data_IF_454317756068
#
_entry.id   IF_454317756068
#
_cell.length_a   1.000
_cell.length_b   1.000
_cell.length_c   1.000
_cell.angle_alpha   90.00
_cell.angle_beta   90.00
_cell.angle_gamma   90.00
#
_symmetry.space_group_name_H-M   'P 1'
#
loop_
_entity.id
_entity.type
_entity.pdbx_description
1 polymer ?
#
# COMPACT_ATOMS: atom_id res chain seq x y z
N UNK A 1 -60.12 -11.10 -26.62
CA UNK A 1 -61.48 -10.30 -26.02
C UNK A 1 -61.51 -9.03 -25.48
N UNK A 2 -62.34 -7.78 -25.90
CA UNK A 2 -61.82 -6.86 -25.73
C UNK A 2 -62.89 -6.01 -24.72
N UNK A 3 -62.05 -5.43 -23.83
CA UNK A 3 -63.17 -4.02 -23.36
C UNK A 3 -62.32 -3.52 -22.25
N UNK A 4 -61.75 -2.39 -22.39
CA UNK A 4 -61.91 -0.94 -22.82
C UNK A 4 -61.97 0.21 -21.26
N UNK A 5 -60.73 0.84 -21.04
CA UNK A 5 -60.91 2.06 -19.87
C UNK A 5 -62.33 2.87 -19.93
N UNK A 6 -62.36 3.51 -18.99
CA UNK A 6 -62.62 4.97 -19.46
C UNK A 6 -61.87 6.14 -18.77
N UNK A 7 -62.25 7.39 -19.27
CA UNK A 7 -61.44 8.34 -19.06
C UNK A 7 -62.23 9.47 -18.27
N UNK A 8 -61.22 10.75 -17.42
CA UNK A 8 -61.55 11.51 -17.59
C UNK A 8 -62.00 12.51 -16.66
N UNK A 9 -61.12 13.45 -16.08
CA UNK A 9 -61.93 14.26 -15.21
C UNK A 9 -60.67 15.58 -15.38
N UNK A 10 -60.88 16.66 -16.25
CA UNK A 10 -60.08 17.98 -16.15
C UNK A 10 -60.76 18.74 -14.99
N UNK A 11 -59.86 20.08 -14.28
CA UNK A 11 -60.27 20.65 -13.34
C UNK A 11 -59.53 21.84 -13.59
N UNK A 12 -59.90 23.19 -14.11
CA UNK A 12 -59.77 24.19 -14.85
C UNK A 12 -59.65 25.33 -14.18
N UNK A 13 -57.89 25.94 -13.81
CA UNK A 13 -57.39 27.48 -13.87
C UNK A 13 -58.45 28.09 -12.43
N UNK A 14 -57.87 28.99 -11.82
CA UNK A 14 -57.88 30.08 -11.88
C UNK A 14 -56.81 31.03 -11.62
N UNK A 15 -56.04 32.03 -12.17
CA UNK A 15 -55.29 33.09 -11.77
C UNK A 15 -55.48 34.12 -11.15
N UNK A 16 -55.00 34.59 -9.96
CA UNK A 16 -55.08 35.82 -9.60
C UNK A 16 -53.62 36.12 -8.92
N UNK A 17 -53.42 37.01 -9.82
CA UNK A 17 -51.94 37.92 -9.69
C UNK A 17 -52.42 38.75 -7.97
N UNK A 18 -51.06 39.21 -7.49
CA UNK A 18 -50.52 40.01 -6.30
C UNK A 18 -48.79 39.74 -6.22
N UNK A 19 -48.62 40.87 -7.26
CA UNK A 19 -47.28 42.02 -6.67
C UNK A 19 -46.50 41.82 -5.45
N UNK A 20 -44.75 41.97 -6.00
CA UNK A 20 -43.74 42.39 -5.59
C UNK A 20 -43.82 42.80 -3.80
N UNK A 21 -43.07 41.57 -3.36
CA UNK A 21 -42.03 42.30 -2.46
C UNK A 21 -40.18 41.92 -2.52
N UNK A 22 -39.70 42.46 -2.76
CA UNK A 22 -38.60 42.70 -3.43
C UNK A 22 -37.23 42.08 -2.01
N UNK A 23 -37.31 41.21 -0.93
CA UNK A 23 -36.48 41.11 -0.29
C UNK A 23 -35.28 40.17 -0.66
N UNK A 24 -34.21 41.06 -0.92
CA UNK A 24 -32.75 40.68 -1.22
C UNK A 24 -32.27 39.74 -0.15
N UNK A 25 -32.07 38.61 -0.07
CA UNK A 25 -31.21 37.80 0.29
C UNK A 25 -30.08 37.69 0.20
N UNK A 26 -29.22 38.43 0.41
CA UNK A 26 -27.42 38.11 0.20
C UNK A 26 -27.23 36.67 0.54
N UNK A 27 -26.94 35.68 0.03
CA UNK A 27 -26.53 34.82 -0.12
C UNK A 27 -24.82 34.98 -0.06
N UNK A 28 -24.69 34.75 1.13
CA UNK A 28 -22.93 34.62 1.24
C UNK A 28 -23.19 33.30 0.74
N UNK A 29 -21.74 33.09 -0.21
CA UNK A 29 -21.50 31.68 -0.60
C UNK A 29 -20.54 31.42 1.00
N UNK A 30 -21.60 29.97 0.87
CA UNK A 30 -20.87 28.67 1.84
C UNK A 30 -19.18 28.60 1.25
N UNK A 31 -18.48 28.12 1.95
CA UNK A 31 -17.06 27.98 1.73
C UNK A 31 -17.47 26.74 0.94
N UNK A 32 -16.70 26.78 -0.23
CA UNK A 32 -16.90 25.24 -0.75
C UNK A 32 -15.57 24.88 -0.50
N UNK A 33 -15.20 23.47 0.21
CA UNK A 33 -14.23 22.87 1.04
C UNK A 33 -14.11 22.63 -0.58
N UNK A 34 -12.75 22.65 -1.03
CA UNK A 34 -12.00 21.98 -1.82
C UNK A 34 -11.48 20.86 -1.18
N UNK A 35 -12.61 19.73 -1.27
CA UNK A 35 -11.79 18.09 -1.39
C UNK A 35 -11.42 18.77 -2.58
N UNK A 36 -9.56 18.10 -1.71
CA UNK A 36 -8.67 17.87 -3.07
C UNK A 36 -8.93 16.91 -3.83
N UNK A 37 -9.48 17.20 -5.06
CA UNK A 37 -9.88 16.27 -6.29
C UNK A 37 -8.03 15.43 -6.26
N UNK A 38 -7.62 14.31 -6.33
CA UNK A 38 -6.62 13.37 -6.25
C UNK A 38 -7.03 13.53 -8.49
N UNK A 39 -5.71 14.27 -8.33
CA UNK A 39 -5.54 13.88 -9.88
C UNK A 39 -5.98 12.68 -10.44
N UNK A 40 -6.58 12.27 -11.50
CA UNK A 40 -7.14 11.32 -12.74
C UNK A 40 -5.30 10.53 -12.87
N UNK A 41 -5.03 9.49 -12.71
CA UNK A 41 -3.54 9.33 -13.61
C UNK A 41 -3.69 9.22 -15.21
N UNK A 42 -2.50 9.50 -15.28
CA UNK A 42 -1.94 9.80 -17.08
C UNK A 42 -1.58 8.40 -17.58
N UNK A 43 -1.98 8.37 -18.83
CA UNK A 43 -1.81 7.26 -19.53
C UNK A 43 -0.12 7.31 -19.80
N UNK A 44 0.39 6.31 -20.41
CA UNK A 44 1.81 6.45 -20.53
C UNK A 44 2.17 7.44 -21.78
N UNK A 45 0.98 6.85 -22.30
CA UNK A 45 1.21 8.01 -24.00
C UNK A 45 1.35 9.71 -23.83
N UNK A 46 0.78 10.00 -23.06
CA UNK A 46 1.01 11.71 -22.55
C UNK A 46 2.42 11.69 -21.86
N UNK A 47 3.13 10.24 -22.02
CA UNK A 47 4.45 11.18 -21.36
C UNK A 47 5.60 10.96 -22.29
N UNK A 48 6.16 12.12 -21.85
CA UNK A 48 8.03 11.83 -23.28
C UNK A 48 8.85 10.40 -22.99
N UNK A 49 9.28 9.98 -24.53
CA UNK A 49 9.73 8.90 -24.22
C UNK A 49 11.20 9.06 -23.09
N UNK A 50 11.98 8.08 -22.51
CA UNK A 50 12.57 8.25 -22.42
C UNK A 50 14.24 8.18 -22.85
N UNK A 51 15.14 8.67 -22.72
CA UNK A 51 16.57 8.46 -23.19
C UNK A 51 17.65 8.87 -22.52
N UNK A 52 19.00 7.95 -22.97
CA UNK A 52 20.26 8.36 -21.87
C UNK A 52 20.21 6.65 -20.76
N UNK A 53 20.76 7.03 -20.04
CA UNK A 53 21.16 5.91 -19.20
C UNK A 53 21.15 6.44 -17.88
N UNK A 54 20.30 5.01 -17.03
CA UNK A 54 20.16 5.31 -15.28
C UNK A 54 20.53 4.34 -15.06
N UNK A 55 21.34 3.81 -13.78
CA UNK A 55 21.90 2.90 -12.81
C UNK A 55 20.24 2.63 -11.79
N UNK A 56 19.37 1.75 -12.04
CA UNK A 56 18.51 1.31 -10.92
C UNK A 56 19.05 0.27 -9.92
N UNK A 57 18.85 0.76 -8.56
CA UNK A 57 19.17 -0.46 -7.57
C UNK A 57 17.82 -1.08 -7.46
N UNK A 58 17.22 -2.22 -7.76
CA UNK A 58 16.01 -2.77 -7.33
C UNK A 58 15.38 -3.84 -6.18
N UNK A 59 15.28 -3.41 -5.07
CA UNK A 59 14.64 -4.54 -4.14
C UNK A 59 13.77 -5.71 -4.83
N UNK A 60 13.98 -6.97 -3.89
CA UNK A 60 13.38 -8.14 -4.46
C UNK A 60 12.00 -7.72 -4.80
N UNK A 61 11.00 -7.52 -5.81
CA UNK A 61 9.76 -7.77 -6.18
C UNK A 61 9.50 -9.06 -6.28
N UNK A 62 8.05 -9.81 -5.72
CA UNK A 62 7.92 -11.22 -6.06
C UNK A 62 7.60 -11.59 -7.20
N UNK A 63 8.05 -12.57 -7.23
CA UNK A 63 7.75 -12.93 -9.03
C UNK A 63 8.23 -12.77 -10.23
N UNK A 64 9.09 -11.91 -10.03
CA UNK A 64 9.31 -11.13 -11.52
C UNK A 64 8.65 -10.24 -12.04
N UNK A 65 7.34 -9.51 -10.82
CA UNK A 65 6.53 -8.66 -11.36
C UNK A 65 6.95 -7.42 -11.77
N UNK A 66 8.04 -6.55 -11.24
CA UNK A 66 8.46 -5.65 -11.13
C UNK A 66 9.23 -5.57 -12.29
N UNK A 67 9.94 -7.11 -13.00
CA UNK A 67 10.93 -7.28 -14.03
C UNK A 67 10.17 -6.78 -15.33
N UNK A 68 8.62 -6.94 -15.61
CA UNK A 68 7.90 -7.06 -16.45
C UNK A 68 7.21 -5.20 -16.64
N UNK A 69 7.27 -4.40 -15.44
CA UNK A 69 7.03 -2.66 -15.76
C UNK A 69 8.52 -2.34 -16.38
N UNK A 70 9.23 -3.28 -15.89
CA UNK A 70 10.73 -2.57 -16.13
C UNK A 70 11.18 -2.73 -17.62
N UNK A 71 10.94 -4.09 -18.28
CA UNK A 71 10.81 -4.46 -19.31
C UNK A 71 9.88 -3.52 -20.48
N UNK A 72 8.73 -3.36 -19.79
CA UNK A 72 7.81 -2.48 -20.73
C UNK A 72 7.94 -1.38 -20.96
N UNK A 73 8.75 -0.79 -20.01
CA UNK A 73 9.26 0.68 -20.08
C UNK A 73 10.34 0.79 -20.82
N UNK A 74 11.33 -0.01 -21.10
CA UNK A 74 12.42 -0.54 -21.89
C UNK A 74 11.99 -0.67 -23.07
N UNK A 75 11.35 -1.43 -23.60
CA UNK A 75 10.76 -1.64 -24.54
C UNK A 75 10.00 -0.72 -25.27
N UNK A 76 9.29 0.25 -24.66
CA UNK A 76 9.05 0.94 -24.94
C UNK A 76 9.51 2.60 -25.64
N UNK A 77 10.41 2.58 -24.82
CA UNK A 77 11.71 3.65 -25.03
C UNK A 77 13.13 2.87 -25.42
N UNK A 78 13.54 2.77 -26.79
CA UNK A 78 14.70 1.91 -27.46
C UNK A 78 15.78 2.83 -27.32
N UNK A 79 15.88 4.28 -27.08
CA UNK A 79 17.02 5.15 -26.85
C UNK A 79 16.99 5.30 -25.28
N UNK A 80 16.49 4.68 -24.70
CA UNK A 80 16.89 4.27 -22.49
C UNK A 80 17.39 3.61 -22.62
N UNK A 81 18.73 3.39 -21.97
CA UNK A 81 19.56 2.19 -20.99
C UNK A 81 19.61 1.71 -19.67
N UNK A 82 18.75 1.47 -19.14
CA UNK A 82 17.68 1.05 -18.06
C UNK A 82 19.53 -0.20 -17.42
N UNK A 83 20.11 -0.02 -16.73
CA UNK A 83 20.95 -0.75 -15.91
C UNK A 83 20.09 -0.97 -14.46
N UNK A 84 20.25 -3.15 -14.69
CA UNK A 84 19.57 -2.90 -12.74
C UNK A 84 20.63 -3.61 -11.95
N UNK A 85 20.76 -3.22 -10.77
CA UNK A 85 21.43 -4.13 -9.97
C UNK A 85 20.50 -4.67 -9.17
N UNK A 86 19.86 -5.98 -8.74
CA UNK A 86 18.93 -6.32 -8.46
C UNK A 86 19.64 -7.31 -6.73
N UNK A 87 19.26 -7.23 -6.01
CA UNK A 87 19.13 -7.88 -4.16
C UNK A 87 18.01 -7.67 -3.20
N UNK A 88 18.48 -7.56 -1.99
CA UNK A 88 17.50 -7.36 -0.82
C UNK A 88 17.46 -6.16 -0.47
N UNK A 89 16.61 -5.64 -0.62
CA UNK A 89 16.27 -4.09 -0.43
C UNK A 89 17.22 -3.35 0.67
N UNK A 90 17.48 -4.11 2.18
CA UNK A 90 17.87 -3.48 2.95
C UNK A 90 19.68 -3.84 2.81
N UNK A 91 20.19 -4.73 1.69
CA UNK A 91 21.53 -5.26 1.53
C UNK A 91 22.41 -3.66 0.19
N UNK A 92 20.60 -3.88 -0.52
CA UNK A 92 21.01 -2.47 -1.35
C UNK A 92 21.21 -1.52 -0.87
N UNK A 93 20.21 -0.88 0.18
CA UNK A 93 20.40 0.60 0.94
C UNK A 93 21.36 0.54 1.81
N UNK A 94 22.43 -0.41 2.48
CA UNK A 94 23.38 -0.32 2.66
C UNK A 94 24.23 -0.39 1.97
N UNK A 95 24.42 -0.78 0.46
CA UNK A 95 25.44 -1.18 -0.11
C UNK A 95 25.21 0.98 -0.90
N UNK A 96 24.16 1.13 -0.87
CA UNK A 96 24.26 2.33 -1.58
C UNK A 96 24.60 3.96 0.04
N UNK A 97 24.53 3.42 0.91
CA UNK A 97 25.36 3.71 2.10
C UNK A 97 26.53 4.08 2.08
N UNK A 98 27.21 2.94 2.13
CA UNK A 98 28.78 2.20 1.95
C UNK A 98 29.34 3.15 0.80
N UNK A 99 28.29 2.81 -0.62
CA UNK A 99 29.01 3.18 -1.79
C UNK A 99 28.81 4.86 -1.59
N UNK A 100 28.16 5.69 -1.14
CA UNK A 100 28.40 7.31 -0.63
C UNK A 100 29.62 7.81 0.33
N UNK A 101 29.59 6.80 1.08
CA UNK A 101 30.48 7.03 2.37
C UNK A 101 32.11 7.13 1.84
N UNK A 102 32.49 6.26 0.68
CA UNK A 102 33.27 5.89 -0.17
C UNK A 102 33.57 7.08 -1.58
N UNK A 103 32.55 7.94 -1.76
CA UNK A 103 32.46 9.27 -2.56
C UNK A 103 31.85 8.59 -3.92
N UNK A 104 31.76 7.43 -3.47
CA UNK A 104 31.36 6.70 -5.49
C UNK A 104 29.39 6.32 -5.28
N UNK A 105 29.12 6.86 -6.49
CA UNK A 105 27.87 7.30 -6.34
C UNK A 105 27.16 6.45 -7.67
N UNK A 106 26.95 5.17 -7.64
CA UNK A 106 26.36 4.19 -8.70
C UNK A 106 25.21 4.02 -8.96
N UNK A 107 24.52 4.30 -8.17
CA UNK A 107 22.94 4.17 -8.19
C UNK A 107 22.21 5.45 -8.74
N UNK A 108 21.59 5.79 -9.76
CA UNK A 108 20.58 7.29 -9.71
C UNK A 108 19.23 6.76 -9.53
N UNK A 109 18.69 5.65 -8.99
CA UNK A 109 17.59 5.43 -8.59
C UNK A 109 17.59 4.56 -7.53
N UNK A 110 16.45 4.29 -6.61
CA UNK A 110 16.20 3.36 -5.66
C UNK A 110 15.05 3.04 -5.23
N UNK A 111 14.52 1.42 -6.15
CA UNK A 111 13.18 1.33 -6.06
C UNK A 111 13.63 -0.01 -4.65
N UNK A 112 12.71 0.66 -3.74
CA UNK A 112 12.64 -0.66 -2.39
C UNK A 112 11.30 -0.99 -2.34
N UNK A 113 11.01 -2.24 -2.07
CA UNK A 113 9.93 -2.61 -1.65
C UNK A 113 9.20 -2.42 0.06
N UNK A 114 9.96 -2.33 0.69
CA UNK A 114 9.02 -1.39 1.97
C UNK A 114 10.02 -0.04 2.37
N UNK A 115 9.06 1.01 2.84
CA UNK A 115 9.42 2.31 2.95
C UNK A 115 10.40 2.27 4.16
N UNK A 116 10.99 1.13 4.96
CA UNK A 116 11.85 1.27 6.00
C UNK A 116 13.20 1.59 4.93
N UNK A 117 13.42 0.77 4.56
CA UNK A 117 14.77 0.99 3.43
C UNK A 117 15.01 2.28 2.53
N UNK A 118 13.76 2.82 2.27
CA UNK A 118 13.84 4.17 1.63
C UNK A 118 13.72 4.75 2.85
N UNK A 119 13.75 5.10 3.76
CA UNK A 119 13.58 5.82 5.08
C UNK A 119 15.22 6.00 5.50
N UNK A 120 15.70 4.87 5.41
CA UNK A 120 17.35 4.44 5.78
C UNK A 120 18.06 5.35 4.71
N UNK A 121 18.19 5.07 3.57
CA UNK A 121 18.70 6.24 2.51
C UNK A 121 18.30 7.48 2.74
N UNK A 122 17.19 7.98 3.28
CA UNK A 122 16.61 9.11 2.69
C UNK A 122 17.35 10.16 4.39
N UNK A 123 17.29 8.88 5.25
CA UNK A 123 18.04 9.60 6.54
C UNK A 123 19.32 10.08 6.63
N UNK A 124 20.45 9.81 5.53
CA UNK A 124 21.29 9.88 4.83
C UNK A 124 21.68 11.03 3.98
N UNK A 125 20.12 11.99 4.25
CA UNK A 125 20.72 12.95 2.98
C UNK A 125 20.99 12.73 1.44
N UNK A 126 21.03 11.44 1.14
CA UNK A 126 21.24 10.94 -0.58
C UNK A 126 19.79 11.15 -1.23
N UNK A 127 18.72 11.26 -0.68
CA UNK A 127 17.65 11.31 -1.70
C UNK A 127 17.02 13.04 -1.71
N UNK A 128 17.40 12.87 -3.35
CA UNK A 128 16.88 14.38 -3.76
C UNK A 128 15.77 14.93 -3.56
N UNK A 129 15.33 16.18 -3.61
CA UNK A 129 13.97 16.09 -3.02
C UNK A 129 13.12 16.44 -4.91
N UNK A 130 11.82 15.84 -4.40
CA UNK A 130 10.96 16.19 -5.61
C UNK A 130 10.11 17.36 -6.27
N UNK A 131 9.97 17.11 -7.59
CA UNK A 131 9.04 17.81 -8.02
C UNK A 131 7.89 18.06 -7.58
N UNK A 132 6.94 18.79 -7.02
CA UNK A 132 5.70 18.88 -6.43
C UNK A 132 4.58 18.65 -7.66
N UNK A 133 5.10 18.57 -8.72
CA UNK A 133 3.86 17.94 -9.72
C UNK A 133 4.16 16.50 -9.93
N UNK A 134 5.13 15.75 -9.63
CA UNK A 134 5.31 14.64 -9.37
C UNK A 134 4.45 13.97 -8.69
N UNK A 135 4.43 14.06 -7.50
CA UNK A 135 3.51 13.72 -6.52
C UNK A 135 1.95 14.16 -6.46
N UNK A 136 1.19 14.83 -7.26
CA UNK A 136 0.47 15.62 -7.34
C UNK A 136 -0.95 14.46 -7.68
N UNK A 137 -0.55 13.49 -8.06
CA UNK A 137 -1.45 12.28 -8.40
C UNK A 137 -1.45 11.16 -7.30
N UNK A 138 -0.94 11.29 -6.29
CA UNK A 138 -0.95 10.71 -5.43
C UNK A 138 -1.99 10.96 -4.24
N UNK A 139 -2.43 10.18 -3.34
CA UNK A 139 -3.62 10.53 -2.86
C UNK A 139 -2.98 11.63 -1.37
N UNK A 140 -2.83 12.43 -0.72
CA UNK A 140 -2.34 13.44 -0.09
C UNK A 140 -1.79 12.55 1.19
N UNK A 141 -1.84 11.58 1.73
CA UNK A 141 -1.19 10.59 2.80
C UNK A 141 0.12 9.88 2.12
N UNK A 142 0.23 9.92 0.43
CA UNK A 142 1.36 9.56 0.27
C UNK A 142 2.17 10.77 -0.09
N UNK A 143 2.24 11.52 0.17
CA UNK A 143 2.74 12.90 -0.49
C UNK A 143 4.01 12.97 0.49
N UNK A 144 5.45 12.75 -0.17
CA UNK A 144 6.47 12.75 0.32
C UNK A 144 7.69 13.66 -0.38
N UNK A 145 8.57 14.67 0.00
CA UNK A 145 9.33 15.76 -0.43
C UNK A 145 10.77 14.94 -0.98
N UNK A 146 11.19 13.72 -1.25
CA UNK A 146 12.24 13.04 -1.47
C UNK A 146 12.50 11.59 -1.82
N UNK A 147 11.26 10.90 -1.68
CA UNK A 147 10.55 10.07 -2.49
C UNK A 147 9.22 9.56 -3.10
N UNK A 148 9.10 8.90 -3.81
CA UNK A 148 7.50 8.19 -3.85
C UNK A 148 7.17 6.92 -3.78
N UNK A 149 6.17 6.75 -3.37
CA UNK A 149 5.19 5.47 -3.22
C UNK A 149 4.97 5.05 -4.20
N UNK A 150 4.84 3.92 -4.96
CA UNK A 150 4.77 3.47 -6.01
C UNK A 150 3.24 2.69 -5.88
N UNK A 151 3.25 1.70 -4.71
CA UNK A 151 2.43 0.65 -4.63
C UNK A 151 2.42 0.60 -3.49
N UNK A 152 0.86 0.16 -2.83
CA UNK A 152 0.35 -0.07 -1.48
C UNK A 152 0.39 -1.83 -0.61
N UNK A 153 0.60 -2.04 0.21
CA UNK A 153 -0.04 -3.14 0.39
C UNK A 153 -0.69 -3.28 2.11
N UNK A 154 -1.51 -3.65 2.75
CA UNK A 154 -2.10 -3.19 3.69
C UNK A 154 -1.85 -4.73 4.40
N UNK A 155 -1.77 -4.62 6.22
CA UNK A 155 -2.04 -5.89 6.86
C UNK A 155 -3.04 -6.34 6.53
N UNK A 156 -3.15 -7.55 7.27
CA UNK A 156 -4.12 -8.06 7.39
C UNK A 156 -4.17 -9.16 8.42
N UNK A 157 -5.33 -10.13 8.84
CA UNK A 157 -5.23 -11.04 9.13
C UNK A 157 -6.39 -12.34 8.51
N UNK A 158 -5.39 -12.95 7.84
CA UNK A 158 -5.57 -14.94 6.87
C UNK A 158 -6.42 -15.15 7.56
N UNK A 159 -7.51 -15.88 7.46
CA UNK A 159 -8.33 -16.59 8.71
C UNK A 159 -9.32 -17.85 7.65
N UNK A 160 -8.81 -19.09 8.36
CA UNK A 160 -9.95 -20.27 8.05
C UNK A 160 -11.25 -20.15 7.91
N UNK A 161 -12.43 -19.73 6.78
CA UNK A 161 -13.59 -18.94 6.88
C UNK A 161 -14.80 -20.70 6.99
N UNK A 162 -13.79 -21.76 7.00
CA UNK A 162 -14.37 -23.13 7.62
C UNK A 162 -14.22 -23.84 9.00
N UNK A 163 -13.49 -22.32 10.12
CA UNK A 163 -13.45 -22.87 11.31
C UNK A 163 -13.70 -21.65 11.95
N UNK A 164 -13.36 -20.61 11.39
CA UNK A 164 -13.63 -19.15 12.37
C UNK A 164 -14.58 -18.17 10.94
N UNK A 165 -15.56 -17.58 11.60
CA UNK A 165 -16.36 -16.71 10.88
C UNK A 165 -15.74 -15.31 11.22
N UNK A 166 -15.19 -14.39 10.44
CA UNK A 166 -15.11 -12.45 10.74
C UNK A 166 -15.42 -12.39 11.86
N UNK A 167 -16.37 -12.32 12.27
CA UNK A 167 -17.20 -11.89 13.09
C UNK A 167 -16.47 -11.92 14.87
N UNK A 168 -15.95 -12.96 14.93
CA UNK A 168 -15.09 -13.71 15.98
C UNK A 168 -13.70 -13.18 16.14
N UNK A 169 -13.22 -12.61 15.15
CA UNK A 169 -12.08 -11.85 15.01
C UNK A 169 -11.34 -10.42 15.23
N UNK A 170 -10.89 -10.12 16.73
CA UNK A 170 -10.83 -8.51 16.93
C UNK A 170 -10.39 -7.53 16.13
N UNK A 171 -11.47 -6.49 15.85
CA UNK A 171 -10.97 -5.30 15.08
C UNK A 171 -9.79 -4.07 15.79
N UNK A 172 -9.60 -4.67 17.11
CA UNK A 172 -8.19 -4.50 17.35
C UNK A 172 -7.10 -5.51 17.84
N UNK A 173 -5.64 -4.80 16.79
CA UNK A 173 -4.61 -6.02 16.88
C UNK A 173 -4.22 -6.43 18.55
N UNK A 174 -4.58 -5.55 19.51
CA UNK A 174 -3.71 -5.48 20.79
C UNK A 174 -4.84 -6.73 21.50
N UNK A 175 -6.05 -6.89 20.90
CA UNK A 175 -6.88 -8.05 21.75
C UNK A 175 -6.73 -9.41 21.14
N UNK A 176 -6.15 -9.42 20.02
CA UNK A 176 -5.85 -10.72 19.17
C UNK A 176 -5.31 -11.82 19.96
N UNK A 177 -3.79 -11.81 21.05
CA UNK A 177 -3.44 -12.92 21.88
C UNK A 177 -4.35 -13.34 22.72
N UNK A 178 -5.39 -12.57 23.33
CA UNK A 178 -6.28 -13.06 24.16
C UNK A 178 -7.43 -13.92 23.79
N UNK A 179 -7.29 -14.32 22.40
CA UNK A 179 -8.60 -15.12 22.11
C UNK A 179 -7.78 -16.79 21.87
N UNK A 180 -8.48 -17.62 21.78
CA UNK A 180 -8.24 -18.86 21.80
C UNK A 180 -7.64 -19.55 20.15
N UNK A 181 -7.67 -18.57 19.28
CA UNK A 181 -7.37 -18.91 17.98
C UNK A 181 -5.84 -19.50 18.26
N UNK A 182 -5.58 -20.71 17.32
CA UNK A 182 -4.24 -20.90 16.75
C UNK A 182 -3.76 -20.20 15.99
N UNK A 183 -3.02 -19.47 16.40
CA UNK A 183 -1.90 -18.27 15.19
C UNK A 183 -0.74 -18.77 14.10
N UNK A 184 -0.41 -18.67 13.20
CA UNK A 184 0.49 -18.43 12.20
C UNK A 184 0.79 -17.43 12.25
N UNK A 185 2.77 -17.39 12.67
CA UNK A 185 3.78 -16.02 12.15
C UNK A 185 4.52 -16.23 11.60
N UNK A 186 5.30 -15.12 10.91
CA UNK A 186 6.39 -15.24 10.19
C UNK A 186 7.40 -14.31 10.41
N UNK A 187 8.16 -14.11 11.99
CA UNK A 187 8.72 -12.91 12.53
C UNK A 187 9.82 -13.05 11.81
N UNK A 188 10.88 -14.11 11.06
CA UNK A 188 12.16 -13.63 10.40
C UNK A 188 11.61 -12.42 9.37
N UNK A 189 10.10 -12.55 9.27
CA UNK A 189 10.40 -12.04 7.98
C UNK A 189 10.13 -10.61 7.72
N UNK A 190 10.91 -9.78 6.68
CA UNK A 190 10.85 -8.19 6.75
C UNK A 190 9.45 -7.05 6.98
N UNK A 191 8.93 -7.78 6.12
CA UNK A 191 7.08 -7.01 6.27
C UNK A 191 6.71 -7.31 7.75
N UNK A 192 6.79 -8.77 8.67
CA UNK A 192 6.17 -8.62 9.79
C UNK A 192 6.99 -7.76 11.03
N UNK A 193 8.42 -7.81 10.42
CA UNK A 193 8.85 -6.77 11.46
C UNK A 193 8.76 -5.40 11.54
N UNK A 194 8.45 -4.93 9.77
CA UNK A 194 8.02 -3.79 9.93
C UNK A 194 6.45 -3.15 10.54
N UNK A 195 5.24 -4.50 10.22
CA UNK A 195 4.17 -4.36 11.36
C UNK A 195 4.96 -4.12 12.64
N UNK A 196 5.20 -5.04 13.64
CA UNK A 196 5.97 -4.86 14.95
C UNK A 196 6.74 -3.48 14.99
N UNK A 197 7.12 -2.67 14.40
CA UNK A 197 7.76 -1.57 14.18
C UNK A 197 6.50 -0.59 14.23
N UNK A 198 5.90 -0.64 13.39
CA UNK A 198 4.41 0.08 13.26
C UNK A 198 3.83 0.25 14.42
N UNK A 199 3.47 -1.03 14.87
CA UNK A 199 3.00 -1.44 17.20
C UNK A 199 3.56 -1.22 18.02
N UNK A 200 5.03 -1.04 17.68
CA UNK A 200 5.86 -0.46 18.84
C UNK A 200 5.80 1.34 18.64
N UNK A 201 5.87 1.73 17.32
CA UNK A 201 5.52 3.22 17.35
C UNK A 201 4.49 4.02 17.93
N UNK A 202 3.14 3.36 17.56
CA UNK A 202 1.70 3.77 17.38
C UNK A 202 1.28 3.45 18.89
N UNK A 203 1.65 2.06 19.57
CA UNK A 203 1.30 1.38 21.16
C UNK A 203 2.16 1.56 22.09
N UNK A 204 3.59 1.59 21.58
CA UNK A 204 4.98 1.88 22.38
C UNK A 204 5.49 0.26 22.65
N UNK A 205 6.67 0.68 23.22
CA UNK A 205 7.13 -0.76 23.15
C UNK A 205 6.90 -1.58 24.11
N UNK A 206 6.75 -0.98 25.65
CA UNK A 206 6.33 -2.09 26.88
C UNK A 206 4.88 -2.87 26.04
N UNK A 207 3.73 -2.22 25.70
CA UNK A 207 2.61 -2.90 25.13
C UNK A 207 2.65 -3.79 24.11
N UNK A 208 3.90 -3.51 23.20
CA UNK A 208 4.34 -4.67 22.20
C UNK A 208 4.92 -5.33 22.50
N UNK A 209 5.87 -5.31 23.48
CA UNK A 209 6.48 -6.77 24.42
C UNK A 209 5.80 -7.51 24.81
N UNK A 210 4.52 -6.73 25.82
CA UNK A 210 3.49 -7.82 26.09
C UNK A 210 2.63 -8.90 25.13
N UNK A 211 2.63 -7.99 24.06
CA UNK A 211 1.41 -9.02 22.73
C UNK A 211 2.71 -9.53 22.06
N UNK A 212 3.80 -9.40 21.93
CA UNK A 212 4.69 -10.34 21.54
C UNK A 212 5.07 -11.69 22.32
N UNK A 213 5.39 -11.84 23.63
CA UNK A 213 5.43 -12.74 24.61
C UNK A 213 3.86 -13.60 24.41
N UNK A 214 2.58 -13.13 23.95
CA UNK A 214 1.60 -14.07 24.33
C UNK A 214 1.58 -14.40 23.26
N UNK A 215 1.73 -13.90 22.23
CA UNK A 215 1.57 -14.33 20.42
C UNK A 215 2.95 -15.63 20.25
N UNK A 216 4.10 -15.06 21.16
CA UNK A 216 5.05 -16.27 20.83
C UNK A 216 4.49 -17.31 21.76
N UNK A 217 3.54 -17.39 22.43
CA UNK A 217 3.71 -18.48 23.70
C UNK A 217 2.77 -19.54 23.03
N UNK A 218 2.09 -19.02 21.60
CA UNK A 218 1.44 -20.11 20.97
C UNK A 218 1.04 -20.03 20.02
N UNK A 219 1.90 -19.13 19.22
CA UNK A 219 1.58 -18.88 17.44
C UNK A 219 2.87 -20.27 17.18
N UNK A 220 2.59 -20.66 16.08
CA UNK A 220 2.84 -21.78 14.86
C UNK A 220 3.95 -20.66 14.13
N UNK A 221 5.58 -20.89 14.13
CA UNK A 221 6.36 -20.38 13.29
C UNK A 221 6.65 -20.79 11.52
N UNK A 222 6.40 -19.89 10.72
CA UNK A 222 7.06 -19.98 9.13
C UNK A 222 7.86 -19.32 8.92
N UNK A 223 8.63 -19.61 7.31
CA UNK A 223 9.56 -19.28 6.97
C UNK A 223 9.27 -17.49 6.25
N UNK A 224 7.66 -17.83 6.04
CA UNK A 224 7.58 -16.16 5.37
C UNK A 224 5.54 -16.23 5.65
N UNK A 225 5.43 -14.61 4.98
CA UNK A 225 3.78 -14.93 5.32
C UNK A 225 2.88 -15.48 3.76
N UNK A 226 3.89 -16.35 2.80
CA UNK A 226 3.06 -17.62 2.04
C UNK A 226 2.83 -18.83 2.79
N UNK A 227 3.71 -18.96 3.90
CA UNK A 227 3.69 -20.04 4.20
C UNK A 227 2.66 -19.69 5.36
N UNK A 228 2.36 -18.84 6.20
CA UNK A 228 1.50 -18.03 6.86
C UNK A 228 -0.17 -18.75 6.18
N UNK A 229 -0.04 -18.00 4.94
CA UNK A 229 -1.71 -18.07 4.70
C UNK A 229 -1.88 -19.80 4.00
N UNK A 230 -0.92 -20.28 3.46
CA UNK A 230 -1.27 -21.72 2.97
C UNK A 230 -1.18 -22.68 4.18
N UNK A 231 -1.03 -22.58 5.31
CA UNK A 231 -1.31 -23.18 6.96
C UNK A 231 -2.44 -23.41 7.37
N UNK A 232 -2.48 -21.61 7.18
CA UNK A 232 -4.30 -20.89 7.15
C UNK A 232 -5.29 -22.10 6.62
N UNK A 233 -4.99 -22.11 5.56
CA UNK A 233 -5.87 -22.62 4.12
C UNK A 233 -5.93 -24.17 4.46
N UNK A 234 -4.75 -24.55 4.95
CA UNK A 234 -4.94 -26.12 5.27
C UNK A 234 -5.69 -26.27 6.44
N UNK A 235 -5.71 -25.38 7.57
CA UNK A 235 -6.43 -25.61 8.87
C UNK A 235 -5.32 -25.78 9.70
N UNK A 236 -4.10 -26.36 9.85
CA UNK A 236 -2.91 -25.96 10.37
C UNK A 236 -3.33 -25.18 11.65
N UNK A 237 -3.54 -24.00 11.23
CA UNK A 237 -3.85 -22.87 12.37
C UNK A 237 -4.80 -21.76 12.04
N UNK A 238 -5.88 -21.23 13.08
CA UNK A 238 -6.51 -20.72 12.69
C UNK A 238 -7.00 -19.52 11.96
N UNK A 239 -5.96 -18.69 12.05
CA UNK A 239 -5.67 -17.44 11.46
C UNK A 239 -4.13 -17.10 11.36
N UNK A 240 -3.53 -15.70 11.31
CA UNK A 240 -2.31 -15.63 11.11
C UNK A 240 -1.73 -13.79 10.90
N UNK A 241 -0.86 -13.97 10.33
CA UNK A 241 0.00 -12.30 10.23
C UNK A 241 0.30 -12.45 8.65
N UNK A 242 -0.36 -11.69 7.61
CA UNK A 242 0.22 -11.37 6.36
C UNK A 242 -0.02 -10.35 5.28
N UNK A 243 0.48 -9.97 4.47
CA UNK A 243 0.27 -8.59 3.75
C UNK A 243 -0.99 -9.49 2.59
N UNK A 244 -2.10 -8.77 2.34
CA UNK A 244 -3.13 -9.24 1.68
C UNK A 244 -3.20 -9.78 0.18
N UNK A 245 -2.04 -9.33 -0.42
CA UNK A 245 -1.76 -10.00 -1.56
C UNK A 245 -1.21 -11.58 -1.77
N UNK A 246 -1.06 -12.17 -0.77
CA UNK A 246 -0.57 -13.62 -0.46
C UNK A 246 -2.13 -14.40 -0.37
N UNK A 247 -3.09 -13.63 0.09
CA UNK A 247 -4.67 -14.42 0.05
C UNK A 247 -4.95 -14.42 -0.94
N UNK A 248 -4.84 -12.78 -1.89
CA UNK A 248 -5.63 -12.67 -3.09
C UNK A 248 -5.25 -13.99 -3.91
N UNK A 249 -4.13 -13.79 -4.20
CA UNK A 249 -3.10 -14.71 -5.21
C UNK A 249 -3.15 -16.26 -4.99
N UNK A 250 -3.65 -16.90 -3.95
CA UNK A 250 -3.94 -18.22 -3.55
C UNK A 250 -5.49 -17.88 -3.98
N UNK A 251 -6.00 -17.12 -3.19
CA UNK A 251 -7.76 -17.25 -3.87
C UNK A 251 -7.64 -17.00 -5.53
N UNK A 252 -7.02 -16.21 -6.23
CA UNK A 252 -6.92 -16.39 -7.62
C UNK A 252 -6.42 -17.65 -8.36
N UNK A 253 -5.70 -18.23 -7.93
CA UNK A 253 -5.07 -19.71 -8.22
C UNK A 253 -6.11 -20.93 -7.75
N UNK A 254 -6.92 -20.51 -6.85
CA UNK A 254 -7.79 -21.59 -6.36
C UNK A 254 -8.77 -20.76 -5.92
N UNK A 255 -9.49 -20.79 -6.47
CA UNK A 255 -11.06 -19.92 -5.92
C UNK A 255 -11.81 -20.45 -5.11
N UNK A 256 -12.05 -21.94 -4.63
CA UNK A 256 -12.30 -22.34 -3.21
C UNK A 256 -11.40 -22.70 -2.33
N UNK A 257 -10.26 -21.84 -2.28
CA UNK A 257 -9.51 -21.70 -0.95
C UNK A 257 -10.17 -21.40 0.58
N UNK A 258 -9.83 -21.95 1.46
CA UNK A 258 -10.57 -21.97 2.89
C UNK A 258 -10.01 -21.03 3.49
N UNK A 259 -9.92 -19.67 2.87
CA UNK A 259 -8.96 -18.46 3.49
C UNK A 259 -9.78 -17.69 2.75
N UNK A 260 -9.99 -16.79 3.94
CA UNK A 260 -10.33 -14.35 3.73
C UNK A 260 -9.65 -13.91 4.42
N UNK A 261 -10.33 -12.82 4.00
CA UNK A 261 -8.90 -11.85 4.87
C UNK A 261 -10.06 -10.97 6.28
N UNK A 262 -9.17 -10.78 7.07
CA UNK A 262 -10.07 -9.80 8.01
C UNK A 262 -9.05 -8.67 8.42
N UNK A 263 -10.02 -7.68 8.94
CA UNK A 263 -9.07 -6.10 8.92
C UNK A 263 -9.06 -5.84 10.12
N UNK A 264 -8.13 -5.06 11.15
CA UNK A 264 -8.42 -4.16 12.59
C UNK A 264 -8.69 -2.70 11.92
N UNK A 265 -8.88 -1.94 12.81
CA UNK A 265 -9.11 -0.49 12.73
C UNK A 265 -8.09 0.20 13.47
N UNK A 266 -6.92 1.39 12.86
CA UNK A 266 -6.46 2.26 13.14
C UNK A 266 -5.48 1.99 14.17
N UNK A 267 -4.88 0.85 13.57
CA UNK A 267 -3.94 -0.21 14.20
C UNK A 267 -3.13 -0.80 13.27
N UNK A 268 -1.33 -0.92 14.27
CA UNK A 268 -0.49 -1.87 13.20
C UNK A 268 -0.99 -3.32 12.23
N UNK A 269 -2.18 -3.65 12.69
CA UNK A 269 -2.57 -4.73 11.91
C UNK A 269 -3.69 -4.40 10.82
N UNK A 270 -3.86 -3.18 10.39
CA UNK A 270 -4.42 -2.81 9.23
C UNK A 270 -3.17 -1.48 8.56
N UNK A 271 -1.95 -2.17 8.63
CA UNK A 271 -0.93 -0.71 8.26
C UNK A 271 -0.66 -0.80 6.95
N UNK A 272 -0.95 0.29 6.35
CA UNK A 272 -0.75 0.39 4.69
C UNK A 272 0.40 0.91 4.42
N UNK A 273 1.79 -0.16 4.37
CA UNK A 273 3.23 -0.31 3.83
C UNK A 273 3.36 0.25 2.27
N UNK A 274 4.23 0.63 1.84
CA UNK A 274 4.56 0.91 0.27
C UNK A 274 5.60 0.47 0.03
N UNK A 275 5.47 0.02 -1.63
CA UNK A 275 6.93 0.12 -2.14
C UNK A 275 7.13 1.16 -2.51
N UNK A 276 8.54 2.35 -2.66
CA UNK A 276 8.73 3.47 -2.44
C UNK A 276 10.39 3.40 -3.43
N UNK A 277 10.39 4.65 -4.63
CA UNK A 277 11.38 5.03 -5.67
C UNK A 277 12.01 6.09 -4.81
N UNK A 278 13.63 6.48 -5.21
CA UNK A 278 13.95 8.08 -4.94
C UNK A 278 14.72 7.88 -5.78
N UNK A 279 15.08 9.15 -6.46
CA UNK A 279 16.17 9.73 -6.90
C UNK A 279 17.54 10.24 -5.82
N UNK A 280 19.04 10.03 -6.43
CA UNK A 280 20.20 10.05 -5.68
C UNK A 280 21.01 11.16 -7.16
N UNK A 281 20.19 11.19 -8.48
CA UNK A 281 20.84 12.11 -9.64
C UNK A 281 20.02 13.52 -9.48
N UNK A 282 20.30 14.57 -9.81
CA UNK A 282 19.43 15.26 -10.76
C UNK A 282 19.60 15.16 -12.04
N UNK A 283 18.56 14.64 -12.25
CA UNK A 283 18.11 14.13 -14.01
C UNK A 283 16.93 14.37 -14.34
N UNK A 284 16.33 14.64 -15.38
CA UNK A 284 14.84 15.04 -15.88
C UNK A 284 14.76 13.05 -16.26
N UNK A 285 15.25 12.67 -16.71
CA UNK A 285 15.23 11.16 -17.00
C UNK A 285 14.77 10.41 -15.74
N UNK A 286 15.33 10.28 -14.69
CA UNK A 286 15.17 9.87 -13.53
C UNK A 286 13.75 10.47 -13.28
N UNK A 287 13.02 11.60 -12.98
CA UNK A 287 11.97 12.16 -12.68
C UNK A 287 10.93 11.39 -13.57
N UNK A 288 11.15 11.22 -15.40
CA UNK A 288 10.29 10.95 -15.92
C UNK A 288 10.29 9.61 -15.61
N UNK A 289 11.27 9.03 -15.31
CA UNK A 289 11.25 7.25 -14.98
C UNK A 289 10.21 7.08 -13.96
N UNK A 290 10.54 7.69 -12.94
CA UNK A 290 9.15 7.69 -11.60
C UNK A 290 7.76 8.06 -12.05
N UNK A 291 7.60 9.35 -13.18
CA UNK A 291 6.57 8.84 -13.63
C UNK A 291 5.41 7.86 -14.32
N UNK A 292 6.58 7.02 -15.00
CA UNK A 292 6.34 6.09 -15.35
C UNK A 292 5.72 4.99 -14.56
N UNK A 293 6.46 4.58 -13.54
CA UNK A 293 5.50 4.23 -12.19
C UNK A 293 4.12 4.35 -11.78
N UNK A 294 4.05 5.88 -12.52
CA UNK A 294 2.33 6.31 -11.75
C UNK A 294 1.52 6.32 -12.83
N UNK A 295 2.07 6.21 -13.63
CA UNK A 295 0.81 5.58 -15.04
C UNK A 295 -0.33 4.74 -14.95
N UNK A 296 -1.51 5.19 -15.19
CA UNK A 296 -2.86 4.24 -15.34
C UNK A 296 -2.29 2.92 -15.60
N UNK A 297 -1.30 2.54 -16.54
CA UNK A 297 -1.07 1.07 -17.09
C UNK A 297 -0.11 0.61 -16.03
N UNK A 298 0.98 1.11 -15.73
CA UNK A 298 1.35 0.22 -14.16
C UNK A 298 0.79 0.05 -13.04
N UNK A 299 0.02 1.18 -12.72
CA UNK A 299 -0.88 0.87 -11.60
C UNK A 299 -1.73 0.32 -11.68
N UNK A 300 -2.36 -0.14 -13.39
CA UNK A 300 -3.48 -1.46 -13.30
C UNK A 300 -2.57 -2.69 -13.47
N UNK A 301 -1.45 -2.72 -14.09
CA UNK A 301 -0.79 -3.65 -13.90
C UNK A 301 -0.25 -4.05 -12.21
N UNK A 302 0.15 -3.55 -11.84
CA UNK A 302 -0.10 -3.80 -10.13
C UNK A 302 -1.39 -3.88 -9.53
N UNK A 303 -2.21 -3.46 -9.52
CA UNK A 303 -3.01 -4.11 -9.38
C UNK A 303 -3.67 -5.24 -9.68
N UNK A 304 -3.94 -5.38 -10.89
CA UNK A 304 -4.02 -6.94 -11.43
C UNK A 304 -3.74 -8.44 -11.50
N UNK A 305 -2.34 -7.90 -11.58
CA UNK A 305 -0.97 -9.10 -11.94
C UNK A 305 -0.68 -8.91 -9.95
N UNK A 306 0.11 -8.05 -9.75
CA UNK A 306 0.60 -7.90 -8.40
C UNK A 306 -0.45 -7.94 -7.08
N UNK A 307 -1.71 -7.84 -7.27
CA UNK A 307 -2.74 -7.71 -6.41
C UNK A 307 -2.17 -6.40 -5.09
N UNK A 308 -1.09 -5.51 -5.61
CA UNK A 308 -0.77 -4.36 -4.87
C UNK A 308 -2.26 -2.90 -5.01
N UNK A 309 -2.11 -2.47 -3.73
CA UNK A 309 -2.66 -1.37 -3.85
C UNK A 309 -2.65 -0.21 -5.00
N UNK A 310 -3.51 0.40 -5.72
CA UNK A 310 -2.94 1.87 -6.72
C UNK A 310 -3.20 2.65 -5.58
N UNK A 311 -2.12 3.89 -5.64
CA UNK A 311 -1.56 4.69 -4.96
C UNK A 311 -1.98 5.93 -6.31
N UNK A 312 -2.26 5.95 -7.05
CA UNK A 312 -2.96 7.19 -7.65
C UNK A 312 -4.41 6.86 -8.14
N UNK A 313 -5.21 8.17 -8.19
CA UNK A 313 -6.67 8.13 -8.40
C UNK A 313 -7.09 7.73 -9.90
N UNK A 314 -8.53 7.13 -10.11
CA UNK A 314 -8.95 5.89 -11.11
C UNK A 314 -8.83 4.87 -11.31
N UNK A 315 -7.60 4.36 -10.49
CA UNK A 315 -7.61 2.84 -10.48
C UNK A 315 -7.88 2.13 -9.92
N UNK A 316 -8.72 0.75 -10.11
CA UNK A 316 -10.03 0.14 -9.49
C UNK A 316 -8.51 -1.17 -8.50
N UNK A 317 -8.84 -1.25 -7.00
CA UNK A 317 -8.59 -1.75 -5.96
C UNK A 317 -8.16 -3.15 -6.80
N UNK A 318 -7.02 -4.11 -6.43
CA UNK A 318 -7.32 -5.88 -6.43
C UNK A 318 -8.70 -6.48 -6.61
N UNK A 319 -8.94 -7.76 -6.94
CA UNK A 319 -9.81 -7.78 -7.04
C UNK A 319 -9.66 -8.64 -5.90
N UNK A 320 -11.06 -8.47 -5.09
CA UNK A 320 -11.15 -9.51 -4.17
C UNK A 320 -10.68 -8.31 -2.44
N UNK A 321 -10.29 -7.44 -2.61
CA UNK A 321 -9.20 -6.31 -1.66
C UNK A 321 -11.17 -5.62 -1.18
N UNK A 322 -11.37 -5.50 -0.05
CA UNK A 322 -12.59 -4.40 0.11
C UNK A 322 -11.79 -2.79 0.01
N UNK A 323 -12.92 -2.22 -0.82
CA UNK A 323 -12.50 -1.00 -1.39
C UNK A 323 -11.57 -0.39 -0.34
N UNK A 324 -10.32 0.23 -0.87
CA UNK A 324 -9.55 0.80 0.23
C UNK A 324 -9.85 2.35 1.23
N UNK A 325 -11.32 2.70 0.93
CA UNK A 325 -11.33 3.49 1.75
C UNK A 325 -12.38 3.44 2.65
N UNK A 326 -12.63 2.13 2.96
CA UNK A 326 -13.12 1.40 4.11
C UNK A 326 -12.36 0.59 4.77
N UNK A 327 -10.83 0.75 4.63
CA UNK A 327 -9.77 0.28 5.50
C UNK A 327 -9.63 1.97 6.57
N UNK A 328 -9.08 1.24 7.37
CA UNK A 328 -9.31 2.25 8.86
C UNK A 328 -7.61 2.31 8.88
N UNK A 329 -6.90 2.22 8.05
CA UNK A 329 -5.17 2.07 8.50
C UNK A 329 -4.70 3.49 9.45
N UNK A 330 -3.90 3.15 10.38
CA UNK A 330 -3.13 3.71 11.38
C UNK A 330 -2.51 5.20 10.98
N UNK A 331 -2.80 6.41 11.62
CA UNK A 331 -1.96 7.11 11.27
C UNK A 331 -0.40 7.54 11.48
N UNK A 332 0.21 6.90 10.69
CA UNK A 332 1.54 7.01 10.96
C UNK A 332 2.50 7.65 9.85
N UNK A 333 3.87 8.06 9.91
CA UNK A 333 4.71 8.64 8.78
C UNK A 333 5.50 6.98 8.40
N UNK A 334 5.19 6.52 7.29
CA UNK A 334 6.29 5.32 6.79
C UNK A 334 7.36 5.59 6.86
N UNK A 335 8.08 6.84 7.14
CA UNK A 335 9.89 6.70 7.03
C UNK A 335 9.89 6.25 8.36
N UNK A 336 9.47 6.48 9.64
CA UNK A 336 9.59 5.95 10.70
C UNK A 336 9.91 4.22 10.89
N UNK A 337 9.03 3.63 9.84
CA UNK A 337 9.60 2.12 9.84
C UNK A 337 10.94 2.22 9.27
N UNK A 338 11.56 3.13 9.05
CA UNK A 338 13.19 2.74 8.67
C UNK A 338 13.80 2.51 10.23
N UNK A 339 13.35 2.80 11.47
CA UNK A 339 13.80 2.29 13.07
C UNK A 339 13.55 1.33 13.23
N UNK A 340 13.91 -0.07 12.84
CA UNK A 340 14.20 -1.02 12.86
C UNK A 340 14.64 -1.59 13.86
N UNK A 341 15.83 -1.20 14.26
CA UNK A 341 16.43 -1.70 14.83
C UNK A 341 16.24 -2.12 16.35
N UNK A 342 15.39 -1.32 17.53
CA UNK A 342 14.67 -1.31 18.56
C UNK A 342 13.59 -2.51 18.36
N UNK A 343 13.46 -2.75 17.36
CA UNK A 343 12.47 -3.87 17.09
C UNK A 343 12.86 -5.31 16.91
N UNK A 344 14.35 -5.45 16.47
CA UNK A 344 14.70 -6.66 16.41
C UNK A 344 15.27 -6.74 17.57
N UNK A 345 15.70 -5.72 18.28
CA UNK A 345 16.36 -5.90 19.67
C UNK A 345 15.68 -6.44 20.56
N UNK A 346 14.59 -5.81 20.79
CA UNK A 346 13.04 -6.64 21.18
C UNK A 346 12.55 -7.90 21.14
N UNK A 347 12.70 -8.51 19.59
CA UNK A 347 12.57 -9.60 19.59
C UNK A 347 13.41 -10.56 19.58
N UNK A 348 14.60 -10.14 19.76
CA UNK A 348 15.69 -11.03 19.78
C UNK A 348 16.05 -11.25 21.71
N UNK A 349 15.45 -9.82 22.34
CA UNK A 349 15.41 -10.32 23.80
C UNK A 349 14.42 -11.30 23.97
N UNK A 350 13.19 -11.14 23.64
CA UNK A 350 12.11 -12.43 23.94
C UNK A 350 12.38 -13.96 22.82
N UNK A 351 13.38 -13.89 22.24
CA UNK A 351 13.77 -15.08 21.59
C UNK A 351 12.84 -15.50 20.38
N UNK A 352 12.32 -14.56 20.07
CA UNK A 352 11.81 -14.84 18.82
C UNK A 352 12.55 -14.88 17.51
N UNK A 353 13.33 -14.11 17.62
CA UNK A 353 14.32 -14.35 16.24
C UNK A 353 15.72 -15.13 17.02
#
# INVERSE_FOLDING_TARGET
>A
MKLTAPAGTFFRMRRRSLSQLLLASAIAPLPTCLIGQTQTSVSVNALPPLEGELTLYLGRGEGGLYENVLKAITDRNPKFDLKVRRGPTAALANAIIAESKAGINRADLFWAVDTGAIGLVAKQGLALNLPTNLTNHLKPEFHYDNWLPVSGRVRTIPYNNQRISADQIPTDIMKLPDTNFQIGWAPEYASFQSFITAMRIIEGTAATKEWLMKVNHKAKKYAGELGVVMAVERGEVDLGFANHYYTLRLKSGKPKAQVDLAFTNGDAGCLINTSGILTMKEDETAINFMRYLLTKEVQSYLSTEAFEIPLVGGIAPPEGLQNTESLSPPEIDLTQLADLRPTLDLMRELRIL
#
